data_IF_067259955560
#
_entry.id   IF_067259955560
#
_cell.length_a   1.000
_cell.length_b   1.000
_cell.length_c   1.000
_cell.angle_alpha   90.00
_cell.angle_beta   90.00
_cell.angle_gamma   90.00
#
_symmetry.space_group_name_H-M   'P 1'
#
loop_
_entity.id
_entity.type
_entity.pdbx_description
1 polymer ?
#
# COMPACT_ATOMS: atom_id res chain seq x y z
N UNK A 1 52.09 23.99 -13.61
CA UNK A 1 51.56 23.49 -12.76
C UNK A 1 50.00 24.37 -12.36
N UNK A 2 49.19 23.80 -13.80
CA UNK A 2 47.90 24.51 -14.01
C UNK A 2 47.00 23.39 -14.57
N UNK A 3 46.37 22.69 -14.57
CA UNK A 3 45.87 21.75 -15.13
C UNK A 3 44.74 20.39 -14.90
N UNK A 4 44.84 20.78 -13.41
CA UNK A 4 44.29 20.01 -12.36
C UNK A 4 43.03 20.20 -12.37
N UNK A 5 42.84 21.33 -12.21
CA UNK A 5 41.21 21.94 -11.91
C UNK A 5 40.19 22.04 -12.96
N UNK A 6 39.55 21.99 -14.11
CA UNK A 6 38.88 21.15 -15.20
C UNK A 6 38.58 20.20 -14.88
N UNK A 7 38.94 18.78 -14.68
CA UNK A 7 38.38 17.83 -14.84
C UNK A 7 37.45 17.69 -13.51
N UNK A 8 37.42 18.13 -12.44
CA UNK A 8 36.40 17.92 -11.28
C UNK A 8 35.43 18.18 -11.23
N UNK A 9 34.81 19.03 -12.17
CA UNK A 9 33.23 19.48 -12.24
C UNK A 9 32.59 18.71 -13.02
N UNK A 10 32.93 17.64 -14.44
CA UNK A 10 32.11 16.84 -14.92
C UNK A 10 32.40 15.64 -14.04
N UNK A 11 32.70 15.21 -13.38
CA UNK A 11 32.83 14.09 -12.93
C UNK A 11 31.84 13.84 -11.60
N UNK A 12 31.54 14.72 -10.64
CA UNK A 12 30.86 15.12 -9.75
C UNK A 12 29.38 14.85 -10.32
N UNK A 13 28.81 15.48 -11.71
CA UNK A 13 27.28 15.50 -12.09
C UNK A 13 26.48 14.46 -12.32
N UNK A 14 27.61 13.29 -12.38
CA UNK A 14 26.98 11.75 -13.18
C UNK A 14 26.16 11.19 -12.24
N UNK A 15 26.36 11.41 -10.71
CA UNK A 15 25.65 10.42 -9.76
C UNK A 15 24.81 11.61 -9.05
N UNK A 16 23.42 10.70 -9.10
CA UNK A 16 22.42 12.02 -8.51
C UNK A 16 22.05 11.15 -7.26
N UNK A 17 21.75 11.64 -6.02
CA UNK A 17 21.00 10.99 -4.89
C UNK A 17 19.70 11.12 -4.89
N UNK A 18 18.38 10.03 -4.91
CA UNK A 18 17.34 10.52 -5.07
C UNK A 18 17.01 10.59 -3.45
N UNK A 19 15.82 10.62 -2.57
CA UNK A 19 15.19 10.42 -1.44
C UNK A 19 14.15 9.44 -1.96
N UNK A 20 13.68 8.51 -0.98
CA UNK A 20 13.00 7.23 -1.34
C UNK A 20 11.79 7.58 -2.52
N UNK A 21 10.95 8.71 -2.13
CA UNK A 21 9.93 9.14 -2.75
C UNK A 21 9.69 9.40 -4.10
N UNK A 22 10.93 10.29 -4.65
CA UNK A 22 11.22 10.82 -5.68
C UNK A 22 12.04 9.26 -6.65
N UNK A 23 12.87 8.51 -5.79
CA UNK A 23 13.01 7.10 -6.67
C UNK A 23 12.24 5.78 -6.91
N UNK A 24 10.74 6.23 -6.23
CA UNK A 24 9.59 5.30 -6.09
C UNK A 24 8.72 5.85 -7.64
N UNK A 25 9.17 6.78 -8.10
CA UNK A 25 8.65 8.08 -8.92
C UNK A 25 9.15 8.06 -10.52
N UNK A 26 10.64 7.97 -9.84
CA UNK A 26 11.47 7.69 -10.86
C UNK A 26 11.59 6.38 -11.84
N UNK A 27 11.31 4.95 -10.94
CA UNK A 27 11.33 3.93 -11.23
C UNK A 27 10.04 2.98 -10.78
N UNK A 28 8.99 3.62 -11.51
CA UNK A 28 7.97 2.77 -11.02
C UNK A 28 7.95 0.84 -11.58
N UNK A 29 8.68 0.45 -12.65
CA UNK A 29 8.60 -0.84 -13.04
C UNK A 29 9.25 -1.44 -11.31
N UNK A 30 10.14 -0.97 -10.50
CA UNK A 30 10.70 -1.72 -9.42
C UNK A 30 9.88 -1.47 -8.29
N UNK A 31 8.34 -0.59 -8.26
CA UNK A 31 7.24 -0.67 -6.67
C UNK A 31 6.10 -1.93 -7.61
N UNK A 32 5.53 -1.10 -8.77
CA UNK A 32 4.34 -1.01 -9.19
C UNK A 32 4.56 -1.60 -10.38
N UNK A 33 5.54 -2.25 -10.93
CA UNK A 33 5.24 -2.22 -12.63
C UNK A 33 5.01 -1.48 -13.67
N UNK A 34 4.52 -2.02 -14.93
CA UNK A 34 4.73 -1.15 -15.74
C UNK A 34 3.65 -0.10 -15.85
N UNK A 35 3.94 1.49 -16.04
CA UNK A 35 2.77 2.55 -15.96
C UNK A 35 2.23 2.37 -18.15
N UNK A 36 2.51 1.92 -18.64
CA UNK A 36 1.90 1.76 -19.90
C UNK A 36 0.79 0.32 -19.88
N UNK A 37 -0.34 0.93 -21.05
CA UNK A 37 -0.91 0.11 -21.36
C UNK A 37 -0.40 -1.30 -21.71
N UNK A 38 -1.07 -2.46 -21.13
CA UNK A 38 -0.56 -3.84 -21.56
C UNK A 38 -2.34 -4.37 -22.03
N UNK A 39 -1.59 -5.87 -22.75
CA UNK A 39 -2.96 -7.07 -23.05
C UNK A 39 -2.62 -8.00 -22.32
N UNK A 40 -3.61 -8.41 -22.05
CA UNK A 40 -3.87 -9.61 -21.52
C UNK A 40 -5.02 -10.56 -21.52
N UNK A 41 -5.30 -11.96 -21.48
CA UNK A 41 -6.00 -12.85 -21.79
C UNK A 41 -6.49 -12.89 -20.00
N UNK A 42 -7.75 -12.62 -19.94
CA UNK A 42 -7.80 -12.97 -18.68
C UNK A 42 -9.73 -12.91 -18.55
N UNK A 43 -10.45 -13.79 -17.17
CA UNK A 43 -11.46 -13.83 -17.62
C UNK A 43 -11.83 -12.48 -16.69
N UNK A 44 -12.60 -12.37 -17.26
CA UNK A 44 -14.14 -11.11 -16.77
C UNK A 44 -15.42 -11.58 -17.02
N UNK A 45 -16.04 -10.60 -16.10
CA UNK A 45 -17.49 -10.62 -16.08
C UNK A 45 -17.97 -10.37 -17.22
N UNK A 46 -19.01 -10.77 -18.03
CA UNK A 46 -19.80 -10.56 -18.90
C UNK A 46 -20.73 -9.65 -19.27
N UNK A 47 -20.98 -8.50 -19.99
CA UNK A 47 -21.87 -7.12 -19.79
C UNK A 47 -23.78 -7.87 -19.15
N UNK A 48 -23.69 -8.70 -19.08
CA UNK A 48 -24.49 -9.70 -18.31
C UNK A 48 -25.17 -9.12 -16.87
N UNK A 49 -23.66 -9.61 -16.77
CA UNK A 49 -23.11 -10.31 -14.93
C UNK A 49 -23.45 -11.44 -14.48
N UNK A 50 -23.73 -12.32 -15.76
CA UNK A 50 -24.08 -13.47 -15.66
C UNK A 50 -23.28 -15.09 -15.50
N UNK A 51 -22.09 -14.68 -15.78
CA UNK A 51 -21.21 -15.44 -16.60
C UNK A 51 -19.72 -15.53 -16.94
N UNK A 52 -18.56 -15.77 -16.37
CA UNK A 52 -17.02 -15.32 -16.73
C UNK A 52 -16.84 -15.59 -18.06
N UNK A 53 -16.11 -14.64 -18.54
CA UNK A 53 -15.65 -14.98 -20.31
C UNK A 53 -14.05 -14.58 -20.21
N UNK A 54 -13.11 -15.35 -20.82
CA UNK A 54 -11.93 -15.27 -21.59
C UNK A 54 -12.02 -14.11 -22.45
N UNK A 55 -10.89 -13.25 -22.71
CA UNK A 55 -10.98 -12.18 -23.16
C UNK A 55 -10.04 -11.50 -23.39
N UNK A 56 -9.36 -10.66 -24.26
CA UNK A 56 -8.09 -9.86 -24.51
C UNK A 56 -8.60 -8.07 -23.44
N UNK A 57 -8.00 -7.94 -22.75
CA UNK A 57 -8.28 -7.03 -22.48
C UNK A 57 -6.92 -5.93 -21.85
N UNK A 58 -7.27 -4.68 -21.90
CA UNK A 58 -6.27 -3.56 -21.85
C UNK A 58 -6.30 -3.50 -20.57
N UNK A 59 -4.89 -2.97 -19.92
CA UNK A 59 -4.72 -2.71 -18.45
C UNK A 59 -3.10 -2.14 -18.36
N UNK A 60 -3.79 -1.05 -17.30
CA UNK A 60 -2.40 -0.64 -16.80
C UNK A 60 -1.69 -1.50 -15.43
N UNK A 61 -0.61 -2.41 -15.83
CA UNK A 61 -0.43 -3.06 -14.52
C UNK A 61 -0.01 -2.30 -13.25
N UNK A 62 1.05 -0.65 -13.31
CA UNK A 62 0.96 -0.39 -11.90
C UNK A 62 -0.31 0.14 -11.45
N UNK A 63 -1.17 0.64 -12.22
CA UNK A 63 -2.82 1.21 -11.64
C UNK A 63 -3.79 -0.37 -11.45
N UNK A 64 -3.20 -1.14 -11.33
CA UNK A 64 -3.75 -2.41 -10.81
C UNK A 64 -3.03 -2.94 -9.28
N UNK A 65 -2.05 -2.63 -9.67
CA UNK A 65 -1.19 -3.21 -8.42
C UNK A 65 -1.25 -2.41 -7.32
N UNK A 66 -1.32 -0.68 -7.03
CA UNK A 66 -1.43 0.03 -6.06
C UNK A 66 -2.89 -0.01 -5.67
N UNK A 67 -4.04 -0.38 -6.64
CA UNK A 67 -5.38 -1.26 -6.18
C UNK A 67 -4.91 -2.61 -5.44
N UNK A 68 -4.78 -3.55 -5.95
CA UNK A 68 -4.73 -4.87 -5.61
C UNK A 68 -3.90 -4.39 -3.88
N UNK A 69 -2.42 -3.81 -3.65
CA UNK A 69 -2.10 -3.75 -2.54
C UNK A 69 -3.22 -2.91 -0.83
N UNK A 70 -3.99 -2.40 -1.97
CA UNK A 70 -5.02 -1.52 -1.04
C UNK A 70 -5.80 -3.03 -0.39
N UNK A 71 -5.91 -3.45 -1.57
CA UNK A 71 -7.21 -4.87 -0.71
C UNK A 71 -6.15 -6.14 0.08
N UNK A 72 -5.48 -6.50 -0.35
CA UNK A 72 -4.60 -7.15 0.19
C UNK A 72 -4.50 -7.11 1.45
N UNK A 73 -3.64 -5.95 2.04
CA UNK A 73 -3.88 -5.62 3.07
C UNK A 73 -5.04 -5.66 4.00
N UNK A 74 -6.49 -5.29 3.11
CA UNK A 74 -7.85 -5.61 3.84
C UNK A 74 -7.81 -7.47 4.31
N UNK A 75 -7.29 -8.18 3.74
CA UNK A 75 -7.36 -9.26 3.60
C UNK A 75 -6.20 -9.58 4.69
N UNK A 76 -4.97 -8.94 5.00
CA UNK A 76 -3.77 -9.73 5.50
C UNK A 76 -4.55 -9.40 6.89
N UNK A 77 -5.20 -7.78 6.91
CA UNK A 77 -6.02 -7.38 8.56
C UNK A 77 -7.29 -8.60 8.75
N UNK A 78 -7.99 -9.24 7.96
CA UNK A 78 -8.80 -10.37 8.31
C UNK A 78 -8.33 -11.00 8.89
N UNK A 79 -6.99 -11.79 8.37
CA UNK A 79 -6.80 -13.30 8.82
C UNK A 79 -6.21 -12.76 10.07
N UNK A 80 -5.56 -12.11 10.15
CA UNK A 80 -4.57 -11.46 12.00
C UNK A 80 -6.02 -11.13 12.49
N UNK A 81 -6.95 -10.92 12.77
CA UNK A 81 -8.09 -10.58 13.27
C UNK A 81 -8.41 -11.50 13.75
N UNK A 82 -8.69 -12.45 12.84
CA UNK A 82 -9.33 -14.00 13.19
C UNK A 82 -8.29 -14.93 13.83
N UNK A 83 -6.98 -14.59 14.27
CA UNK A 83 -5.49 -15.21 14.70
C UNK A 83 -5.66 -14.69 15.53
N UNK A 84 -5.79 -13.49 15.87
CA UNK A 84 -6.01 -12.38 17.08
C UNK A 84 -7.54 -13.55 18.33
N UNK A 85 -8.12 -13.44 17.46
CA UNK A 85 -9.14 -14.27 18.44
C UNK A 85 -9.25 -15.45 18.87
N UNK A 86 -8.47 -16.13 17.76
CA UNK A 86 -8.16 -17.72 18.72
C UNK A 86 -7.15 -17.58 19.24
N UNK A 87 -6.23 -16.88 19.18
CA UNK A 87 -5.20 -17.03 20.05
C UNK A 87 -5.58 -15.92 21.43
N UNK A 88 -6.47 -15.51 22.05
CA UNK A 88 -6.44 -14.46 22.67
C UNK A 88 -8.23 -14.57 23.13
N UNK A 89 -8.43 -14.47 24.33
CA UNK A 89 -9.97 -15.07 25.16
C UNK A 89 -10.93 -13.79 24.94
N UNK A 90 -10.16 -13.15 23.98
CA UNK A 90 -10.88 -11.59 23.64
C UNK A 90 -11.65 -11.66 22.40
N UNK A 91 -12.95 -11.04 22.78
CA UNK A 91 -13.86 -10.95 21.18
C UNK A 91 -13.32 -9.27 20.37
N UNK A 92 -12.81 -10.14 19.88
CA UNK A 92 -12.26 -8.48 18.75
C UNK A 92 -12.73 -8.42 17.59
N UNK A 93 -13.32 -7.52 17.70
CA UNK A 93 -14.46 -6.94 15.76
C UNK A 93 -13.68 -7.58 14.44
N UNK A 94 -13.93 -8.90 14.20
CA UNK A 94 -14.09 -9.23 12.61
C UNK A 94 -14.40 -8.48 11.45
N UNK A 95 -13.81 -8.32 10.44
CA UNK A 95 -14.41 -7.80 9.37
C UNK A 95 -15.38 -9.00 8.91
N UNK A 96 -16.35 -8.32 8.71
CA UNK A 96 -17.63 -8.70 7.93
C UNK A 96 -17.99 -8.49 6.32
N UNK A 97 -17.53 -7.50 6.38
CA UNK A 97 -18.27 -6.64 4.70
C UNK A 97 -16.94 -5.56 4.52
N UNK A 98 -16.57 -6.06 3.12
CA UNK A 98 -15.82 -5.12 2.82
C UNK A 98 -16.54 -4.41 0.92
N UNK A 99 -16.26 -3.18 1.35
CA UNK A 99 -16.96 -2.34 0.52
C UNK A 99 -15.87 -1.75 -0.74
N UNK A 100 -15.87 -1.94 -1.85
CA UNK A 100 -15.13 -1.26 -2.68
C UNK A 100 -15.76 -0.36 -3.56
N UNK A 101 -15.39 0.63 -4.07
CA UNK A 101 -16.29 1.81 -4.82
C UNK A 101 -15.19 2.61 -5.92
N UNK A 102 -15.10 2.06 -7.09
CA UNK A 102 -14.34 2.76 -8.08
C UNK A 102 -15.28 3.88 -9.21
N UNK A 103 -14.66 5.02 -9.33
CA UNK A 103 -15.52 5.56 -9.83
C UNK A 103 -13.89 6.01 -11.00
N UNK A 104 -14.07 6.67 -11.86
CA UNK A 104 -13.16 7.21 -12.98
C UNK A 104 -12.16 8.70 -12.63
N UNK A 105 -12.45 8.57 -11.15
CA UNK A 105 -10.93 9.44 -10.96
C UNK A 105 -10.57 9.30 -9.46
N UNK A 106 -11.16 8.00 -8.63
CA UNK A 106 -11.05 7.57 -7.56
C UNK A 106 -11.54 6.05 -6.92
N UNK A 107 -10.40 5.38 -6.03
CA UNK A 107 -10.66 4.09 -5.55
C UNK A 107 -10.98 4.29 -4.05
N UNK A 108 -12.02 3.75 -3.43
CA UNK A 108 -12.39 3.46 -2.28
C UNK A 108 -12.19 2.38 -1.71
N UNK A 109 -11.63 2.13 -0.41
CA UNK A 109 -11.75 0.54 -0.19
C UNK A 109 -12.45 0.70 1.26
N UNK A 110 -13.07 -0.05 1.88
CA UNK A 110 -13.57 0.25 3.34
C UNK A 110 -13.78 -1.26 3.89
N UNK A 111 -13.78 -1.77 5.07
CA UNK A 111 -14.13 -2.62 6.21
C UNK A 111 -14.35 -2.04 7.63
N UNK A 112 -15.21 -3.00 7.79
CA UNK A 112 -16.10 -2.73 9.23
C UNK A 112 -15.24 -3.90 10.49
N UNK A 113 -13.90 -4.26 10.34
CA UNK A 113 -13.44 -4.51 11.12
C UNK A 113 -12.55 -3.93 12.43
N UNK A 114 -11.93 -4.07 13.53
CA UNK A 114 -11.82 -3.64 14.18
C UNK A 114 -9.91 -2.72 13.80
N UNK A 115 -9.83 -1.44 14.11
CA UNK A 115 -9.69 -0.51 13.29
C UNK A 115 -7.88 -0.50 13.86
N UNK A 116 -7.19 0.21 12.91
CA UNK A 116 -5.59 0.51 13.36
C UNK A 116 -5.42 1.50 15.15
N UNK A 117 -4.96 0.61 15.97
CA UNK A 117 -4.31 1.42 17.03
C UNK A 117 -4.19 3.18 16.75
N UNK A 118 -5.03 3.69 17.25
CA UNK A 118 -4.59 5.55 17.13
C UNK A 118 -4.16 5.93 18.79
N UNK A 119 -2.75 5.50 18.41
CA UNK A 119 -1.32 5.96 19.18
C UNK A 119 -0.16 6.36 18.50
N UNK A 120 0.73 7.13 19.47
CA UNK A 120 1.60 7.67 18.77
C UNK A 120 2.85 6.69 18.75
N UNK A 121 3.60 6.03 18.27
CA UNK A 121 4.38 5.04 18.15
C UNK A 121 5.80 5.46 19.07
N UNK A 122 6.23 4.77 19.77
CA UNK A 122 7.15 4.86 21.43
C UNK A 122 8.70 5.48 20.78
N UNK A 123 8.82 5.16 19.51
CA UNK A 123 10.11 5.84 18.74
C UNK A 123 9.96 6.74 17.55
N UNK A 124 9.17 6.40 16.82
CA UNK A 124 9.02 7.41 15.77
C UNK A 124 7.97 8.74 16.20
N UNK A 125 7.53 9.00 17.55
CA UNK A 125 6.62 9.91 17.75
C UNK A 125 5.38 10.58 16.70
N UNK A 126 4.98 9.95 15.82
CA UNK A 126 4.17 9.85 14.94
C UNK A 126 2.82 8.74 15.28
N UNK A 127 1.78 9.06 14.69
CA UNK A 127 0.36 8.10 14.50
C UNK A 127 0.90 7.55 14.11
N UNK A 128 0.32 5.93 14.90
CA UNK A 128 0.66 4.61 13.93
C UNK A 128 -0.03 4.50 12.78
N UNK A 129 -1.07 4.99 12.62
CA UNK A 129 -1.99 5.21 10.83
C UNK A 129 -1.13 5.94 10.00
N UNK A 130 -0.59 6.89 10.96
CA UNK A 130 0.30 7.84 9.28
C UNK A 130 1.51 6.93 9.38
N UNK A 131 2.52 6.46 10.42
CA UNK A 131 3.66 5.73 10.29
C UNK A 131 3.42 4.69 9.17
N UNK A 132 2.39 4.17 9.14
CA UNK A 132 1.58 2.92 8.40
C UNK A 132 1.76 3.06 6.55
N UNK A 133 1.10 4.27 6.69
CA UNK A 133 0.59 5.10 5.42
C UNK A 133 1.49 5.94 4.42
N UNK A 134 1.96 6.57 5.67
CA UNK A 134 3.12 7.86 5.17
C UNK A 134 4.32 7.42 5.40
N UNK A 135 5.00 6.43 6.27
CA UNK A 135 6.30 6.69 5.83
C UNK A 135 7.07 5.18 5.64
N UNK A 136 7.94 5.53 4.15
CA UNK A 136 8.81 4.27 3.59
C UNK A 136 9.07 3.13 4.37
N UNK A 137 9.46 1.91 4.01
CA UNK A 137 9.97 0.54 4.58
C UNK A 137 9.36 0.75 6.19
N UNK A 138 8.27 0.65 6.50
CA UNK A 138 7.80 0.07 7.75
C UNK A 138 6.92 -0.70 7.46
N UNK A 139 6.66 -1.83 8.15
CA UNK A 139 6.61 -3.20 8.39
C UNK A 139 6.01 -3.53 9.44
N UNK A 140 5.80 -4.58 10.00
CA UNK A 140 5.33 -5.16 11.44
C UNK A 140 5.80 -6.61 10.93
N UNK A 141 6.46 -7.01 9.60
CA UNK A 141 6.48 -7.90 9.01
C UNK A 141 7.97 -8.94 8.65
N UNK A 142 8.87 -7.73 9.36
CA UNK A 142 10.10 -7.78 9.05
C UNK A 142 10.95 -9.51 9.66
N UNK A 143 10.43 -10.14 10.74
CA UNK A 143 10.91 -11.05 11.66
C UNK A 143 10.68 -12.74 10.62
N UNK A 144 11.40 -12.83 9.82
CA UNK A 144 11.82 -13.99 8.67
C UNK A 144 11.91 -15.39 9.57
N UNK A 145 11.17 -15.19 10.47
CA UNK A 145 11.57 -16.29 11.77
C UNK A 145 9.72 -16.94 11.93
N UNK A 146 9.04 -15.85 11.74
CA UNK A 146 7.34 -16.57 11.75
C UNK A 146 6.76 -17.04 10.61
N UNK A 147 6.34 -17.97 10.95
CA UNK A 147 5.34 -18.80 9.69
C UNK A 147 4.28 -17.83 9.53
N UNK A 148 4.49 -17.00 8.04
CA UNK A 148 3.34 -16.22 7.64
C UNK A 148 2.24 -16.70 6.62
N UNK A 149 0.79 -15.93 6.79
CA UNK A 149 -0.09 -16.33 6.33
C UNK A 149 -0.31 -15.42 5.79
N UNK A 150 -0.02 -14.51 5.81
CA UNK A 150 -0.26 -13.00 5.10
C UNK A 150 0.91 -12.64 4.15
N UNK A 151 0.28 -11.76 2.91
CA UNK A 151 0.48 -11.21 1.83
C UNK A 151 1.89 -10.47 1.87
N UNK A 152 1.42 -9.33 3.32
CA UNK A 152 2.46 -7.83 2.94
C UNK A 152 3.93 -8.35 3.32
N UNK A 153 5.10 -8.28 2.94
CA UNK A 153 5.53 -8.60 3.23
C UNK A 153 7.04 -7.26 3.28
N UNK A 154 6.93 -6.28 2.74
CA UNK A 154 8.22 -5.52 2.07
C UNK A 154 7.65 -3.99 2.87
N UNK A 155 6.58 -3.72 3.47
CA UNK A 155 6.28 -2.50 3.95
C UNK A 155 6.07 -1.40 2.98
N UNK A 156 5.83 -1.55 1.40
CA UNK A 156 6.13 -0.59 0.50
C UNK A 156 4.53 -0.49 -0.15
N UNK A 157 3.71 -1.26 -0.21
CA UNK A 157 2.54 -1.49 -1.29
C UNK A 157 1.74 -0.12 -1.10
N UNK A 158 1.00 0.25 0.57
CA UNK A 158 0.24 0.92 0.75
C UNK A 158 0.70 2.47 0.61
N UNK A 159 2.39 2.44 0.62
CA UNK A 159 2.94 3.91 0.30
C UNK A 159 3.08 3.91 -0.82
N UNK A 160 3.34 3.34 -1.91
CA UNK A 160 3.32 3.08 -3.15
C UNK A 160 1.94 3.84 -3.33
N UNK A 161 0.79 3.17 -3.40
CA UNK A 161 -0.73 3.76 -3.21
C UNK A 161 -1.01 5.09 -3.24
N UNK A 162 0.20 5.26 -1.88
CA UNK A 162 -0.10 6.89 -1.50
C UNK A 162 0.80 7.62 -2.69
N UNK A 163 1.83 7.66 -2.70
CA UNK A 163 2.83 8.24 -3.58
C UNK A 163 2.33 8.35 -5.41
N UNK A 164 1.72 7.60 -5.35
CA UNK A 164 1.20 7.49 -6.76
C UNK A 164 -0.31 8.44 -6.88
N UNK A 165 -0.84 8.67 -5.56
CA UNK A 165 -1.93 9.13 -5.61
C UNK A 165 -2.01 10.51 -5.50
N UNK A 166 -2.81 11.51 -6.45
CA UNK A 166 -2.69 13.34 -6.28
C UNK A 166 -3.12 13.53 -5.04
N UNK A 167 -4.60 12.56 -4.49
CA UNK A 167 -5.09 12.82 -2.91
C UNK A 167 -4.76 10.96 -2.25
N UNK A 168 -4.51 11.02 -1.18
CA UNK A 168 -4.45 9.29 -0.48
C UNK A 168 -5.09 9.82 0.91
N UNK A 169 -6.12 9.54 1.38
CA UNK A 169 -6.81 9.78 2.64
C UNK A 169 -6.92 8.12 3.37
N UNK A 170 -6.49 8.58 4.68
CA UNK A 170 -7.01 6.97 5.12
C UNK A 170 -7.89 7.46 6.66
N UNK A 171 -8.91 6.37 7.13
CA UNK A 171 -10.00 6.99 8.17
C UNK A 171 -10.12 5.55 8.70
N UNK A 172 -9.65 5.40 9.95
CA UNK A 172 -9.88 4.69 10.59
C UNK A 172 -10.32 4.69 12.29
N UNK A 173 -11.22 4.51 12.97
CA UNK A 173 -11.81 4.16 14.67
C UNK A 173 -10.92 2.89 15.14
N UNK A 174 -9.54 3.44 16.41
CA UNK A 174 -9.99 2.70 17.27
C UNK A 174 -10.94 2.34 18.18
N UNK A 175 -11.48 1.00 18.45
CA UNK A 175 -12.66 1.17 19.48
C UNK A 175 -12.11 0.95 20.88
N UNK A 176 -10.66 0.94 21.06
CA UNK A 176 -9.96 0.49 22.41
C UNK A 176 -10.01 1.73 23.39
N UNK A 177 -9.68 2.85 22.30
CA UNK A 177 -9.31 3.93 22.79
C UNK A 177 -11.10 4.97 22.87
N UNK A 178 -11.73 4.68 21.84
CA UNK A 178 -12.81 5.45 21.40
C UNK A 178 -12.28 6.70 20.90
N UNK A 179 -11.69 6.46 20.00
CA UNK A 179 -10.56 7.63 18.66
C UNK A 179 -11.19 7.21 17.50
N UNK A 180 -11.52 8.71 16.48
CA UNK A 180 -11.35 8.37 14.96
C UNK A 180 -10.25 9.54 14.90
N UNK A 181 -9.11 8.07 13.91
CA UNK A 181 -8.44 9.21 13.09
C UNK A 181 -8.51 9.53 11.85
N UNK A 182 -8.37 10.30 11.19
CA UNK A 182 -8.56 10.58 9.61
C UNK A 182 -6.73 11.48 9.17
N UNK A 183 -6.80 11.74 8.04
CA UNK A 183 -5.32 11.94 7.43
C UNK A 183 -5.33 11.90 5.97
N UNK A 184 -5.16 12.94 5.16
CA UNK A 184 -5.22 13.11 3.71
C UNK A 184 -3.52 13.50 3.54
N UNK A 185 -3.08 13.07 2.92
CA UNK A 185 -1.59 12.77 2.17
C UNK A 185 -1.59 13.72 0.81
#
# INVERSE_FOLDING_TARGET
INNLSFFKSSFSMKYVKMNPREHVLARPGMYIGSTEVDKVHSWILNESKTSMEKKEVDYIPGLFKIFDEILVNVLDHMVRLKQQNEDSNKKIKQVKEVKVNITPTSISIYNDGEGIDVCKHETYKVYVPELIFGNMLTSTNYDDNEERVIGGQNGIGAKACNIYSKMFTIETVDSKRKLLYKQTF
#
